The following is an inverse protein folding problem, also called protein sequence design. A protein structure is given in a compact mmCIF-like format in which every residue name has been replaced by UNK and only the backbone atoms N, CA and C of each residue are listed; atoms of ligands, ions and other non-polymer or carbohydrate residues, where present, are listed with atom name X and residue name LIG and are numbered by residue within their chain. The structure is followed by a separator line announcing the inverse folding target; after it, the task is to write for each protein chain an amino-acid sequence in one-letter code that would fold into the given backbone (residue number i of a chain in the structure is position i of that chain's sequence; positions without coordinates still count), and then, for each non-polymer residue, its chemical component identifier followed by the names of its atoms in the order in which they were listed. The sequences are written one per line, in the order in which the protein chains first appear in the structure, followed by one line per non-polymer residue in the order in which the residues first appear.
data_IF_236216180898
#
_entry.id   IF_236216180898
#
_cell.length_a   1.000
_cell.length_b   1.000
_cell.length_c   1.000
_cell.angle_alpha   90.00
_cell.angle_beta   90.00
_cell.angle_gamma   90.00
#
_symmetry.space_group_name_H-M   'P 1'
#
loop_
_entity.id
_entity.type
_entity.pdbx_description
1 polymer ?
#
# COMPACT_ATOMS: atom_id res chain seq x y z
N UNK A 1 14.29 2.25 -15.32
CA UNK A 1 13.46 2.03 -13.94
C UNK A 1 12.38 2.50 -14.06
N UNK A 2 11.72 1.56 -14.41
CA UNK A 2 9.95 1.18 -14.73
C UNK A 2 9.84 0.44 -13.50
N UNK A 3 9.38 1.43 -12.34
CA UNK A 3 8.50 0.28 -11.32
C UNK A 3 7.02 0.22 -11.69
N UNK A 4 7.07 -1.14 -12.42
CA UNK A 4 5.72 -1.86 -12.14
C UNK A 4 5.60 -2.27 -11.08
N UNK A 5 4.44 -2.21 -9.92
CA UNK A 5 4.28 -2.65 -9.26
C UNK A 5 3.26 -3.56 -9.63
N UNK A 6 3.34 -5.03 -10.07
CA UNK A 6 2.67 -5.56 -10.95
C UNK A 6 2.03 -6.44 -9.27
N UNK A 7 0.83 -6.15 -8.87
CA UNK A 7 0.12 -7.01 -7.84
C UNK A 7 -0.47 -8.31 -8.83
N UNK A 8 0.42 -9.26 -8.75
CA UNK A 8 0.05 -10.58 -8.96
C UNK A 8 -0.39 -10.93 -8.08
N UNK A 9 -1.70 -10.88 -8.64
CA UNK A 9 -3.42 -11.44 -7.28
C UNK A 9 -2.53 -12.70 -7.12
N UNK A 10 -2.41 -12.61 -5.50
CA UNK A 10 -1.94 -14.11 -4.63
C UNK A 10 -2.53 -15.71 -5.48
N UNK A 11 -1.95 -16.66 -6.17
CA UNK A 11 -2.91 -17.44 -6.24
C UNK A 11 -3.81 -17.95 -5.45
N UNK A 12 -4.03 -17.48 -3.92
CA UNK A 12 -5.02 -17.92 -2.98
C UNK A 12 -5.81 -17.38 -2.88
N UNK A 13 -6.19 -15.89 -4.05
CA UNK A 13 -7.55 -15.13 -4.09
C UNK A 13 -8.34 -15.76 -5.06
N UNK A 14 -7.66 -16.34 -6.03
CA UNK A 14 -8.54 -17.47 -7.17
C UNK A 14 -8.61 -18.76 -6.41
N UNK A 15 -7.83 -19.24 -5.11
CA UNK A 15 -8.63 -20.62 -5.16
C UNK A 15 -9.75 -20.29 -3.81
N UNK A 16 -10.28 -19.41 -3.70
CA UNK A 16 -11.63 -19.54 -2.78
C UNK A 16 -13.07 -20.02 -3.67
N UNK A 17 -13.38 -20.06 -4.94
CA UNK A 17 -14.47 -20.10 -5.43
C UNK A 17 -15.42 -19.17 -5.70
N UNK A 18 -14.44 -18.28 -5.15
CA UNK A 18 -15.12 -16.89 -5.54
C UNK A 18 -15.34 -15.92 -6.57
N UNK A 19 -16.37 -15.18 -7.29
CA UNK A 19 -16.17 -14.84 -8.61
C UNK A 19 -15.10 -13.52 -8.21
N UNK A 20 -14.41 -13.34 -9.82
CA UNK A 20 -13.20 -11.72 -9.51
C UNK A 20 -13.94 -10.80 -10.35
N UNK A 21 -14.32 -10.33 -10.05
CA UNK A 21 -14.81 -8.58 -11.38
C UNK A 21 -13.36 -8.26 -11.40
N UNK A 22 -12.99 -8.21 -12.22
CA UNK A 22 -11.61 -7.00 -12.91
C UNK A 22 -12.42 -5.99 -13.89
N UNK A 23 -11.55 -4.36 -13.41
CA UNK A 23 -11.73 -3.39 -14.28
C UNK A 23 -10.59 -2.74 -15.03
N UNK A 24 -10.66 -3.26 -16.21
CA UNK A 24 -9.55 -3.34 -17.07
C UNK A 24 -9.58 -1.80 -17.84
N UNK A 25 -8.64 -0.84 -17.30
CA UNK A 25 -8.38 0.49 -17.70
C UNK A 25 -7.26 0.90 -18.61
N UNK A 26 -6.11 -0.66 -18.08
CA UNK A 26 -5.19 -0.08 -19.22
C UNK A 26 -4.78 -1.06 -20.23
N UNK A 27 -5.23 -2.39 -19.91
CA UNK A 27 -5.00 -3.52 -20.47
C UNK A 27 -6.17 -4.06 -21.34
N UNK A 28 -6.40 -4.92 -22.25
CA UNK A 28 -7.63 -5.17 -23.56
C UNK A 28 -8.04 -6.33 -22.55
N UNK A 29 -8.78 -6.85 -22.63
CA UNK A 29 -9.50 -8.10 -21.98
C UNK A 29 -8.84 -9.50 -22.72
N UNK A 30 -8.58 -9.24 -24.12
CA UNK A 30 -7.96 -10.55 -24.73
C UNK A 30 -6.76 -10.46 -24.30
N UNK A 31 -5.85 -9.44 -23.93
CA UNK A 31 -4.50 -9.74 -23.63
C UNK A 31 -4.82 -10.04 -22.10
N UNK A 32 -5.06 -9.47 -21.17
CA UNK A 32 -5.52 -10.23 -19.73
C UNK A 32 -6.04 -11.82 -19.49
N UNK A 33 -6.80 -11.88 -20.69
CA UNK A 33 -7.19 -13.15 -20.50
C UNK A 33 -6.18 -14.27 -21.18
N UNK A 34 -5.47 -13.94 -21.73
CA UNK A 34 -3.97 -14.97 -22.93
C UNK A 34 -3.38 -15.26 -21.45
N UNK A 35 -3.16 -15.09 -20.07
CA UNK A 35 -2.07 -15.59 -19.69
C UNK A 35 -2.98 -16.31 -18.41
N UNK A 36 -4.12 -16.61 -18.37
CA UNK A 36 -5.57 -18.05 -17.86
C UNK A 36 -5.64 -18.85 -18.19
N UNK A 37 -6.09 -19.81 -17.25
CA UNK A 37 -6.30 -21.22 -17.32
C UNK A 37 -7.73 -20.72 -17.77
N UNK A 38 -8.69 -21.50 -18.93
CA UNK A 38 -9.61 -21.56 -18.91
C UNK A 38 -10.89 -21.67 -18.03
N UNK A 39 -10.50 -22.89 -16.70
CA UNK A 39 -11.38 -22.83 -15.43
C UNK A 39 -10.99 -21.42 -14.35
N UNK A 40 -10.50 -20.18 -14.54
CA UNK A 40 -9.64 -18.59 -13.99
C UNK A 40 -10.74 -18.18 -15.06
N UNK A 41 -10.71 -17.98 -16.39
CA UNK A 41 -11.71 -17.01 -16.82
C UNK A 41 -12.80 -17.55 -16.97
N UNK A 42 -13.48 -18.63 -16.54
CA UNK A 42 -14.73 -18.66 -16.31
C UNK A 42 -15.37 -17.89 -14.89
N UNK A 43 -14.54 -17.25 -14.36
CA UNK A 43 -14.90 -17.44 -12.77
C UNK A 43 -14.21 -15.79 -13.09
N UNK A 44 -14.06 -15.21 -13.73
CA UNK A 44 -13.62 -13.57 -14.39
C UNK A 44 -14.77 -12.71 -14.37
N UNK A 45 -15.04 -12.04 -14.21
CA UNK A 45 -15.94 -11.09 -15.06
C UNK A 45 -15.05 -9.66 -14.91
N UNK A 46 -15.18 -9.23 -16.51
CA UNK A 46 -13.73 -8.69 -16.98
C UNK A 46 -15.07 -6.90 -17.04
N UNK A 47 -14.86 -5.96 -17.00
CA UNK A 47 -15.47 -4.42 -17.29
C UNK A 47 -14.27 -3.54 -17.98
N UNK A 48 -14.75 -3.94 -19.91
CA UNK A 48 -13.94 -2.87 -19.73
C UNK A 48 -13.75 -1.50 -20.18
N UNK A 49 -12.69 -0.90 -19.46
CA UNK A 49 -12.61 0.62 -19.57
C UNK A 49 -11.44 0.94 -20.47
N UNK A 50 -11.08 -0.02 -21.34
CA UNK A 50 -9.68 0.51 -21.55
C UNK A 50 -10.30 1.16 -23.28
N UNK A 51 -11.08 0.07 -24.22
CA UNK A 51 -11.50 0.69 -25.32
C UNK A 51 -12.50 1.88 -25.70
N UNK A 52 -13.36 1.93 -24.36
CA UNK A 52 -14.58 3.38 -24.08
C UNK A 52 -14.45 3.39 -22.57
N UNK A 53 -13.16 3.98 -22.07
CA UNK A 53 -13.67 4.74 -20.70
C UNK A 53 -14.68 5.68 -20.17
N UNK A 54 -15.34 6.34 -21.36
CA UNK A 54 -16.30 7.14 -21.41
C UNK A 54 -18.02 6.41 -21.41
N UNK A 55 -18.08 5.29 -22.22
CA UNK A 55 -18.80 4.87 -22.97
C UNK A 55 -19.98 5.61 -24.24
N UNK A 56 -18.67 6.51 -24.77
CA UNK A 56 -18.85 7.13 -25.68
C UNK A 56 -19.74 6.37 -26.81
N UNK A 57 -19.40 4.78 -27.10
CA UNK A 57 -19.88 3.86 -27.59
C UNK A 57 -21.54 4.00 -27.43
N UNK A 58 -21.74 4.00 -26.34
CA UNK A 58 -23.55 3.89 -26.05
C UNK A 58 -23.85 2.14 -26.11
N UNK A 59 -22.72 1.69 -25.75
CA UNK A 59 -23.21 -0.01 -25.31
C UNK A 59 -23.65 -0.25 -24.09
N UNK A 60 -25.05 -0.82 -24.40
CA UNK A 60 -26.03 -1.49 -23.17
C UNK A 60 -25.34 -1.79 -21.75
N UNK A 61 -24.23 -2.52 -22.18
CA UNK A 61 -23.38 -2.99 -20.86
C UNK A 61 -22.45 -2.89 -20.54
N UNK A 62 -21.82 -1.00 -20.53
CA UNK A 62 -21.55 0.09 -19.99
C UNK A 62 -21.94 0.24 -18.73
N UNK A 63 -21.69 -0.04 -17.41
CA UNK A 63 -22.36 0.41 -16.18
C UNK A 63 -22.54 2.13 -15.92
N UNK A 64 -23.33 2.93 -15.80
CA UNK A 64 -23.82 3.87 -15.92
C UNK A 64 -22.65 4.25 -14.62
N UNK A 65 -21.96 5.80 -14.98
CA UNK A 65 -20.87 6.57 -13.90
C UNK A 65 -19.70 5.95 -14.29
N UNK A 66 -19.07 5.14 -15.38
CA UNK A 66 -17.91 5.09 -14.92
C UNK A 66 -17.35 4.25 -14.08
N UNK A 67 -15.91 3.79 -14.27
CA UNK A 67 -14.83 2.82 -13.55
C UNK A 67 -15.41 2.98 -11.75
N UNK A 68 -15.39 4.30 -10.94
CA UNK A 68 -16.26 4.34 -9.87
C UNK A 68 -17.57 4.22 -9.45
N UNK A 69 -18.51 4.32 -10.90
CA UNK A 69 -20.27 3.53 -10.89
C UNK A 69 -20.20 2.19 -10.97
N UNK A 70 -19.21 1.22 -11.67
CA UNK A 70 -18.97 0.41 -11.98
C UNK A 70 -18.70 -0.01 -10.32
N UNK A 71 -17.80 0.33 -9.72
CA UNK A 71 -17.34 -0.06 -8.45
C UNK A 71 -18.25 -0.33 -7.81
N UNK A 72 -19.51 0.51 -7.57
CA UNK A 72 -20.78 0.84 -6.88
C UNK A 72 -21.58 -0.14 -7.25
N UNK A 73 -21.78 -0.28 -8.44
CA UNK A 73 -22.88 -1.16 -8.85
C UNK A 73 -22.43 -2.92 -8.34
N UNK A 74 -21.41 -3.37 -8.38
CA UNK A 74 -20.74 -4.39 -7.96
C UNK A 74 -20.63 -4.39 -6.68
N UNK A 75 -20.56 -3.42 -5.53
CA UNK A 75 -20.42 -3.54 -4.21
C UNK A 75 -22.56 -3.98 -4.09
N UNK A 76 -23.18 -3.04 -5.15
CA UNK A 76 -24.61 -2.93 -4.84
C UNK A 76 -25.67 -4.32 -4.86
N UNK A 77 -24.80 -5.52 -5.63
CA UNK A 77 -25.00 -6.87 -5.69
C UNK A 77 -25.88 -7.33 -4.86
N UNK A 78 -27.23 -7.66 -4.84
CA UNK A 78 -27.71 -8.76 -3.59
C UNK A 78 -27.47 -10.35 -3.60
N UNK A 79 -26.15 -10.62 -4.32
CA UNK A 79 -25.37 -11.74 -4.08
C UNK A 79 -24.44 -12.21 -3.01
N UNK A 80 -24.96 -12.84 -1.97
CA UNK A 80 -24.68 -12.62 -0.64
C UNK A 80 -22.94 -13.66 -0.53
N UNK A 81 -22.56 -13.66 -1.68
CA UNK A 81 -21.36 -14.07 -1.82
C UNK A 81 -20.38 -12.88 -1.35
N UNK A 82 -18.40 -13.60 -1.26
CA UNK A 82 -17.69 -12.71 -0.76
C UNK A 82 -16.79 -12.22 -2.27
N UNK A 83 -16.50 -11.09 -2.99
CA UNK A 83 -16.57 -10.92 -3.70
C UNK A 83 -14.88 -10.05 -3.81
N UNK A 84 -14.36 -10.27 -5.01
CA UNK A 84 -12.90 -9.61 -5.12
C UNK A 84 -13.11 -8.89 -6.67
N UNK A 85 -12.66 -7.43 -6.44
CA UNK A 85 -12.41 -6.83 -7.21
C UNK A 85 -10.72 -6.15 -7.62
N UNK A 86 -10.39 -6.47 -8.21
CA UNK A 86 -9.11 -6.63 -9.26
C UNK A 86 -9.14 -4.95 -9.99
N UNK A 87 -8.84 -3.83 -9.56
CA UNK A 87 -8.21 -2.94 -10.52
C UNK A 87 -6.51 -2.45 -11.20
N UNK A 88 -6.64 -2.83 -12.89
CA UNK A 88 -5.62 -3.37 -13.19
C UNK A 88 -4.88 -2.09 -13.05
N UNK A 89 -5.40 -0.52 -12.87
CA UNK A 89 -4.32 0.69 -13.23
C UNK A 89 -5.19 1.65 -12.00
N UNK A 90 -5.04 1.86 -10.73
CA UNK A 90 -5.44 2.81 -9.88
C UNK A 90 -4.66 4.11 -10.84
N UNK A 91 -3.58 4.05 -11.11
CA UNK A 91 -2.38 5.30 -11.88
C UNK A 91 -3.43 6.13 -12.95
N UNK A 92 -3.92 5.01 -13.71
CA UNK A 92 -5.32 5.34 -14.95
C UNK A 92 -5.94 5.97 -13.90
N UNK A 93 -6.46 5.77 -12.87
CA UNK A 93 -8.23 6.20 -12.05
C UNK A 93 -7.44 7.66 -11.60
N UNK A 94 -5.97 7.65 -11.06
CA UNK A 94 -5.58 8.53 -10.70
C UNK A 94 -5.38 10.00 -11.36
N UNK A 95 -4.84 9.91 -12.28
CA UNK A 95 -4.97 10.66 -14.19
C UNK A 95 -5.84 11.30 -14.11
N UNK A 96 -7.51 10.33 -14.20
CA UNK A 96 -8.50 11.02 -14.59
C UNK A 96 -9.43 11.56 -13.70
N UNK A 97 -9.20 11.00 -12.43
CA UNK A 97 -9.95 11.47 -11.32
C UNK A 97 -9.07 12.39 -10.01
N UNK A 98 -10.15 13.12 -9.53
CA UNK A 98 -9.59 13.84 -8.04
C UNK A 98 -8.89 12.43 -7.01
N UNK A 99 -7.94 12.49 -6.32
CA UNK A 99 -7.21 11.11 -5.47
C UNK A 99 -8.50 11.11 -4.27
N UNK A 100 -9.03 12.64 -3.94
CA UNK A 100 -9.93 12.41 -2.93
C UNK A 100 -11.09 11.67 -3.12
N UNK A 101 -11.84 11.64 -4.05
CA UNK A 101 -12.92 10.87 -5.15
C UNK A 101 -12.77 9.70 -4.93
N UNK A 102 -11.39 9.21 -5.58
CA UNK A 102 -10.78 7.75 -5.55
C UNK A 102 -10.87 7.30 -4.25
N UNK A 103 -9.96 7.85 -3.38
CA UNK A 103 -10.20 7.35 -1.80
C UNK A 103 -11.47 6.93 -1.25
N UNK A 104 -12.39 7.80 -1.48
CA UNK A 104 -13.91 8.00 -0.94
C UNK A 104 -14.51 6.73 -1.34
N UNK A 105 -14.46 6.23 -2.85
CA UNK A 105 -14.82 5.49 -3.48
C UNK A 105 -14.43 3.75 -3.04
N UNK A 106 -12.94 4.07 -2.63
CA UNK A 106 -12.32 2.80 -2.23
C UNK A 106 -12.87 2.26 -0.77
N UNK A 107 -12.93 3.84 -0.09
CA UNK A 107 -13.45 3.14 1.76
C UNK A 107 -14.98 3.00 1.12
N UNK A 108 -15.68 3.72 0.70
CA UNK A 108 -17.09 3.23 0.71
C UNK A 108 -17.61 1.39 -0.04
N UNK A 109 -16.20 1.20 -0.29
CA UNK A 109 -16.43 -0.26 -0.96
C UNK A 109 -16.16 -0.99 0.16
N UNK A 110 -14.69 -0.63 0.88
CA UNK A 110 -14.65 -1.25 2.01
C UNK A 110 -15.02 -1.42 3.28
N UNK A 111 -15.88 -0.22 3.47
CA UNK A 111 -17.09 -0.27 4.39
C UNK A 111 -18.15 -0.11 4.73
N UNK A 112 -19.11 -0.77 3.44
CA UNK A 112 -20.03 -1.83 3.69
C UNK A 112 -20.65 -2.47 4.33
N UNK A 113 -19.24 -2.95 5.43
CA UNK A 113 -19.56 -4.26 6.40
C UNK A 113 -19.67 -3.28 7.69
N UNK A 114 -20.30 -2.41 7.49
CA UNK A 114 -21.10 -1.34 9.23
C UNK A 114 -22.13 -0.65 9.08
N UNK A 115 -22.92 -1.23 8.55
CA UNK A 115 -24.66 -1.14 9.16
C UNK A 115 -25.10 -1.93 10.54
N UNK A 116 -25.03 -1.22 11.55
CA UNK A 116 -25.42 -1.70 12.86
C UNK A 116 -27.31 -1.93 12.51
N UNK A 117 -27.31 -2.83 12.00
CA UNK A 117 -28.71 -2.92 11.69
C UNK A 117 -29.57 -4.62 11.78
N UNK A 118 -28.59 -5.31 10.72
CA UNK A 118 -28.96 -6.30 9.97
C UNK A 118 -28.04 -7.75 9.93
N UNK A 119 -28.56 -8.35 10.89
CA UNK A 119 -27.99 -9.90 11.57
C UNK A 119 -27.56 -10.81 10.68
N UNK A 120 -27.19 -10.68 8.97
CA UNK A 120 -26.74 -11.30 7.91
C UNK A 120 -24.87 -10.91 8.17
N UNK A 121 -24.41 -12.58 7.34
CA UNK A 121 -23.24 -12.51 7.42
C UNK A 121 -22.74 -11.35 5.87
N UNK A 122 -22.36 -10.33 5.96
CA UNK A 122 -22.19 -8.94 5.00
C UNK A 122 -21.57 -9.58 4.20
N UNK A 123 -21.29 -10.26 2.82
CA UNK A 123 -20.25 -10.46 2.03
C UNK A 123 -19.34 -9.37 2.25
N UNK A 124 -17.83 -10.02 2.57
CA UNK A 124 -16.48 -9.70 2.47
C UNK A 124 -16.40 -9.07 1.12
N UNK A 125 -15.55 -7.94 1.03
CA UNK A 125 -15.49 -6.86 -0.48
C UNK A 125 -13.54 -7.16 -0.50
N UNK A 126 -13.58 -7.79 -1.31
CA UNK A 126 -11.82 -7.51 -1.17
C UNK A 126 -11.81 -6.33 -2.65
N UNK A 127 -10.82 -5.44 -2.13
CA UNK A 127 -10.53 -4.45 -3.60
C UNK A 127 -8.77 -4.66 -3.70
N UNK A 128 -8.40 -4.93 -4.77
CA UNK A 128 -7.16 -5.14 -5.39
C UNK A 128 -6.80 -4.00 -6.27
N UNK A 129 -5.91 -3.46 -6.21
CA UNK A 129 -5.27 -2.20 -6.92
C UNK A 129 -4.02 -2.24 -7.53
N UNK A 130 -3.23 -1.68 -8.78
CA UNK A 130 -1.76 -1.56 -9.47
C UNK A 130 -2.04 -0.42 -9.13
N UNK A 131 -0.42 0.06 -8.51
CA UNK A 131 -0.19 2.13 -8.45
C UNK A 131 0.89 1.63 -8.89
N UNK A 132 1.13 2.31 -10.09
CA UNK A 132 2.35 3.07 -10.49
C UNK A 132 3.17 3.99 -9.80
N UNK A 133 4.09 3.42 -8.76
CA UNK A 133 4.30 5.16 -8.38
C UNK A 133 5.23 6.00 -8.72
N UNK A 134 6.16 5.79 -9.90
CA UNK A 134 6.46 6.65 -10.26
C UNK A 134 5.92 7.57 -11.42
N UNK A 135 4.71 7.84 -11.67
CA UNK A 135 3.49 8.01 -11.93
C UNK A 135 2.70 9.71 -10.93
N UNK A 136 2.80 8.93 -9.79
CA UNK A 136 2.25 10.01 -8.62
C UNK A 136 3.16 10.91 -7.48
N UNK A 137 3.00 11.94 -7.05
CA UNK A 137 3.53 12.57 -5.84
C UNK A 137 3.31 11.80 -4.55
N UNK A 138 4.36 11.91 -3.62
CA UNK A 138 4.38 11.21 -1.98
C UNK A 138 3.30 11.01 -1.40
N UNK A 139 1.89 12.31 -1.97
CA UNK A 139 0.29 12.49 -1.61
C UNK A 139 -0.80 11.52 -2.16
N UNK A 140 -0.71 11.42 -3.34
CA UNK A 140 -1.93 10.15 -3.65
C UNK A 140 -1.19 8.77 -2.93
N UNK A 141 0.26 9.07 -3.28
CA UNK A 141 0.46 7.63 -3.00
C UNK A 141 0.42 7.18 -1.45
N UNK A 142 0.80 8.07 -0.78
CA UNK A 142 0.40 8.20 0.80
C UNK A 142 -0.98 7.97 1.49
N UNK A 143 -2.12 8.49 0.67
CA UNK A 143 -3.02 8.47 0.90
C UNK A 143 -4.19 6.93 0.81
N UNK A 144 -3.77 6.77 -1.07
CA UNK A 144 -4.22 5.18 -0.75
C UNK A 144 -3.49 4.10 0.30
N UNK A 145 -2.10 4.02 0.49
CA UNK A 145 -1.07 3.79 1.31
C UNK A 145 -2.00 3.64 2.84
N UNK A 146 -2.65 4.13 3.03
CA UNK A 146 -3.23 4.47 4.43
C UNK A 146 -4.98 3.33 4.29
N UNK A 147 -4.94 4.00 2.69
CA UNK A 147 -6.70 3.09 2.80
C UNK A 147 -6.40 1.41 3.08
N UNK A 148 -4.71 0.88 2.93
CA UNK A 148 -4.48 -0.50 2.21
C UNK A 148 -4.25 -1.54 3.31
N UNK A 149 -4.87 -2.26 3.77
CA UNK A 149 -4.75 -3.38 4.88
C UNK A 149 -2.89 -4.01 4.40
N UNK A 150 -2.96 -4.35 3.09
CA UNK A 150 -1.76 -4.91 2.53
C UNK A 150 -1.33 -4.22 1.78
N UNK A 151 -0.22 -3.97 1.41
CA UNK A 151 0.54 -3.39 0.71
C UNK A 151 1.77 -4.10 0.19
N UNK A 152 1.86 -3.88 -1.25
CA UNK A 152 3.31 -5.15 -1.50
C UNK A 152 3.94 -4.38 -2.76
N UNK A 153 4.89 -3.62 -2.40
CA UNK A 153 6.16 -2.48 -3.28
C UNK A 153 7.01 -3.73 -3.69
N UNK A 154 6.87 -3.67 -5.22
CA UNK A 154 8.05 -4.24 -5.95
C UNK A 154 9.11 -3.95 -6.52
N UNK A 155 10.15 -4.22 -6.05
CA UNK A 155 11.68 -3.42 -6.74
C UNK A 155 12.14 -4.45 -7.29
N UNK A 156 14.06 -4.56 -7.64
CA UNK A 156 14.35 -5.33 -8.40
C UNK A 156 15.34 -4.65 -9.24
N UNK A 157 17.01 -5.14 -9.08
CA UNK A 157 17.91 -5.33 -9.99
C UNK A 157 18.17 -6.52 -11.30
N UNK A 158 18.62 -6.49 -12.25
CA UNK A 158 18.85 -7.26 -12.95
C UNK A 158 18.98 -8.85 -12.37
N UNK A 159 18.14 -9.76 -12.72
CA UNK A 159 18.24 -11.09 -12.05
C UNK A 159 18.08 -11.21 -10.52
N UNK A 160 17.59 -10.49 -10.14
CA UNK A 160 16.91 -10.90 -8.53
C UNK A 160 15.80 -9.28 -8.26
N UNK A 161 14.18 -9.88 -7.85
CA UNK A 161 13.42 -9.51 -7.76
C UNK A 161 12.78 -9.59 -6.10
N UNK A 162 12.68 -7.91 -5.51
CA UNK A 162 12.08 -7.98 -4.36
C UNK A 162 10.74 -7.76 -4.01
N UNK A 163 10.22 -8.24 -2.89
CA UNK A 163 8.51 -7.86 -2.98
C UNK A 163 8.72 -7.20 -1.24
N UNK A 164 8.22 -5.99 -1.28
CA UNK A 164 8.26 -5.59 0.31
C UNK A 164 6.68 -5.33 0.45
N UNK A 165 6.25 -6.44 1.76
CA UNK A 165 5.21 -6.62 1.98
C UNK A 165 4.70 -6.06 3.05
N UNK A 166 3.99 -4.92 3.40
CA UNK A 166 3.39 -4.33 4.65
C UNK A 166 1.85 -4.53 5.08
N UNK A 167 1.75 -5.23 5.96
CA UNK A 167 0.71 -5.79 6.25
C UNK A 167 -0.15 -5.00 7.69
N UNK A 168 -1.35 -4.09 7.57
CA UNK A 168 -1.72 -3.47 8.86
C UNK A 168 -3.16 -4.42 9.31
N UNK A 169 -2.91 -5.03 10.35
CA UNK A 169 -4.25 -5.52 10.79
C UNK A 169 -4.55 -4.30 11.84
N UNK A 170 -6.09 -4.66 12.05
CA UNK A 170 -6.45 -3.68 13.01
C UNK A 170 -6.07 -4.54 14.47
N UNK A 171 -5.90 -3.49 15.37
CA UNK A 171 -5.25 -3.40 16.70
C UNK A 171 -3.89 -4.16 16.56
N UNK A 172 -3.28 -4.18 15.75
CA UNK A 172 -2.08 -4.89 15.63
C UNK A 172 -1.11 -3.99 15.48
N UNK A 173 0.03 -4.06 15.79
CA UNK A 173 1.56 -3.66 14.74
C UNK A 173 1.41 -3.34 13.41
N UNK A 174 1.98 -2.96 13.07
CA UNK A 174 1.91 -3.51 11.01
C UNK A 174 3.17 -4.73 10.79
N UNK A 175 2.85 -5.26 10.37
CA UNK A 175 4.03 -6.39 10.15
C UNK A 175 4.55 -6.06 8.77
N UNK A 176 6.14 -6.13 8.23
CA UNK A 176 7.07 -6.09 7.18
C UNK A 176 7.63 -6.85 7.26
N UNK A 177 7.26 -7.49 6.10
CA UNK A 177 8.55 -8.52 5.45
C UNK A 177 9.18 -8.35 3.96
N UNK A 178 10.20 -8.50 3.65
CA UNK A 178 10.97 -8.57 2.39
C UNK A 178 10.33 -9.74 1.79
N UNK A 179 10.66 -10.55 0.83
CA UNK A 179 10.50 -11.92 -0.21
C UNK A 179 11.37 -11.29 -1.53
N UNK A 180 12.04 -12.25 -1.84
CA UNK A 180 13.06 -12.29 -2.56
C UNK A 180 12.59 -13.14 -4.00
N UNK A 181 12.32 -13.09 -4.95
CA UNK A 181 11.67 -14.20 -5.76
C UNK A 181 12.60 -14.21 -7.59
N UNK A 182 12.48 -14.91 -8.10
CA UNK A 182 12.60 -15.00 -9.85
C UNK A 182 11.57 -15.40 -10.08
N UNK A 183 11.08 -14.62 -11.50
CA UNK A 183 10.01 -15.19 -12.59
C UNK A 183 10.72 -16.44 -13.33
N UNK A 184 10.31 -17.33 -12.90
CA UNK A 184 10.55 -18.59 -14.37
C UNK A 184 9.74 -18.42 -15.73
N UNK A 185 10.49 -19.02 -16.54
CA UNK A 185 10.06 -18.96 -18.18
C UNK A 185 8.28 -19.06 -17.75
N UNK A 186 8.04 -20.01 -16.75
CA UNK A 186 6.38 -20.67 -17.21
C UNK A 186 5.85 -19.43 -16.13
N UNK A 187 6.12 -18.14 -16.42
CA UNK A 187 5.64 -17.24 -15.34
C UNK A 187 5.21 -17.43 -13.60
N UNK A 188 5.83 -18.80 -13.52
CA UNK A 188 5.92 -18.85 -11.79
C UNK A 188 6.70 -18.42 -11.22
N UNK A 189 6.38 -18.25 -9.79
CA UNK A 189 7.55 -17.68 -9.15
C UNK A 189 8.15 -18.46 -8.27
N UNK A 190 9.47 -18.76 -8.12
CA UNK A 190 10.58 -18.93 -7.29
C UNK A 190 10.61 -18.62 -6.28
N UNK A 191 10.16 -18.58 -5.00
CA UNK A 191 10.21 -17.97 -3.31
C UNK A 191 11.90 -18.23 -3.03
N UNK A 192 12.42 -17.58 -3.08
CA UNK A 192 13.53 -17.73 -2.45
C UNK A 192 13.52 -16.72 -0.81
N UNK A 193 14.17 -17.84 -0.13
CA UNK A 193 14.33 -17.41 1.70
C UNK A 193 15.93 -16.29 1.02
N UNK A 194 15.22 -15.27 1.08
CA UNK A 194 15.89 -14.05 1.11
C UNK A 194 17.59 -14.39 1.87
N UNK A 195 18.35 -14.01 1.66
CA UNK A 195 19.72 -13.84 2.78
C UNK A 195 19.47 -13.62 3.44
N UNK A 196 19.36 -14.64 4.96
CA UNK A 196 18.88 -14.19 6.11
C UNK A 196 19.63 -12.51 6.40
N UNK A 197 18.47 -11.88 6.81
CA UNK A 197 18.99 -10.76 7.90
C UNK A 197 19.56 -11.35 8.75
N UNK A 198 20.85 -11.79 9.22
CA UNK A 198 21.75 -12.22 10.26
C UNK A 198 21.40 -10.71 10.70
N UNK A 199 20.78 -10.36 12.01
CA UNK A 199 20.25 -9.23 12.69
C UNK A 199 21.99 -8.21 12.03
N UNK A 200 22.12 -7.57 11.04
CA UNK A 200 23.03 -6.32 10.81
C UNK A 200 23.08 -5.81 11.64
N UNK A 201 24.01 -5.79 12.94
CA UNK A 201 24.13 -4.77 14.20
C UNK A 201 24.49 -3.53 13.26
N UNK A 202 23.30 -2.45 13.06
CA UNK A 202 23.09 -1.77 13.10
C UNK A 202 24.93 -0.63 12.44
N UNK A 203 24.94 -1.10 11.18
CA UNK A 203 26.30 -0.57 10.80
C UNK A 203 25.67 0.54 10.73
N UNK A 204 25.81 1.44 11.57
CA UNK A 204 26.30 2.98 10.93
C UNK A 204 26.92 3.08 10.53
N UNK A 205 27.27 4.02 9.23
CA UNK A 205 28.28 3.73 8.80
C UNK A 205 29.04 5.01 9.27
N UNK A 206 29.92 4.16 9.84
CA UNK A 206 31.02 4.91 11.32
C UNK A 206 31.01 6.70 10.88
N UNK A 207 30.39 7.40 11.34
CA UNK A 207 30.46 8.57 12.00
C UNK A 207 30.81 8.81 12.84
N UNK A 208 32.33 9.27 12.50
CA UNK A 208 33.23 9.55 13.45
C UNK A 208 32.42 9.78 14.61
N UNK A 209 32.58 9.81 16.05
CA UNK A 209 31.22 10.62 17.08
C UNK A 209 31.57 11.81 16.77
N UNK A 210 30.40 12.90 15.92
CA UNK A 210 30.43 13.92 15.53
C UNK A 210 29.51 14.57 17.30
N UNK A 211 30.44 15.26 18.48
CA UNK A 211 30.45 15.75 19.26
C UNK A 211 29.16 17.06 19.01
N UNK A 212 27.77 16.61 19.07
CA UNK A 212 27.44 17.33 18.90
C UNK A 212 27.12 18.88 19.65
N UNK A 213 28.18 19.54 20.18
CA UNK A 213 28.87 20.70 20.58
C UNK A 213 29.75 21.62 19.94
N UNK A 214 30.08 20.68 18.35
CA UNK A 214 30.83 21.16 17.52
C UNK A 214 30.66 22.48 16.80
N UNK A 215 29.25 22.95 16.62
CA UNK A 215 29.13 23.82 15.69
C UNK A 215 28.31 25.36 16.90
N UNK A 216 28.52 24.74 18.32
CA UNK A 216 28.24 25.98 18.91
C UNK A 216 29.25 26.86 18.92
N UNK A 217 29.19 28.04 19.22
CA UNK A 217 29.87 29.56 19.21
C UNK A 217 29.78 29.77 20.87
N UNK A 218 29.53 29.14 21.56
CA UNK A 218 29.95 29.15 22.78
C UNK A 218 30.24 27.76 23.34
N UNK A 219 30.92 27.83 24.59
CA UNK A 219 31.71 26.92 25.24
C UNK A 219 30.33 26.01 26.01
N UNK A 220 29.81 25.25 25.84
CA UNK A 220 29.18 24.02 26.95
C UNK A 220 29.66 23.63 28.44
N UNK A 221 30.80 23.46 28.38
CA UNK A 221 31.86 23.07 29.12
C UNK A 221 32.37 23.96 30.10
N UNK A 222 31.71 24.12 31.42
CA UNK A 222 32.29 24.79 32.37
C UNK A 222 33.72 24.69 32.66
N UNK A 223 35.15 25.12 32.45
CA UNK A 223 36.54 24.88 33.07
C UNK A 223 36.63 24.54 34.44
N UNK A 224 37.19 23.78 35.08
CA UNK A 224 37.53 23.68 36.23
C UNK A 224 37.62 24.65 37.06
N UNK A 225 38.23 25.91 36.48
CA UNK A 225 38.05 27.21 37.49
C UNK A 225 36.68 27.77 37.29
N UNK A 226 36.14 27.66 36.41
CA UNK A 226 34.96 28.54 35.94
C UNK A 226 33.62 27.80 36.83
N UNK A 227 33.64 26.01 36.73
CA UNK A 227 32.41 25.28 37.56
C UNK A 227 33.15 25.89 39.34
N UNK A 228 34.54 25.98 39.63
CA UNK A 228 34.72 26.11 41.29
C UNK A 228 34.51 27.74 41.46
N UNK A 229 34.61 28.40 40.47
CA UNK A 229 33.77 30.07 40.29
C UNK A 229 32.24 29.91 40.66
N UNK A 230 31.48 29.09 39.91
CA UNK A 230 29.66 28.97 39.68
C UNK A 230 29.65 28.08 41.25
N UNK A 231 30.54 27.13 41.89
CA UNK A 231 30.15 26.78 43.00
C UNK A 231 30.25 27.39 44.03
N UNK A 232 31.40 28.16 44.08
CA UNK A 232 31.45 29.38 45.42
C UNK A 232 30.37 30.85 45.42
N UNK A 233 29.94 30.68 44.41
CA UNK A 233 28.86 31.83 44.15
C UNK A 233 28.15 31.29 45.25
N UNK A 234 27.31 32.21 46.26
CA UNK A 234 26.46 32.53 46.98
C UNK A 234 25.31 32.56 46.05
N UNK A 235 24.57 32.15 46.01
CA UNK A 235 22.69 32.64 45.55
C UNK A 235 22.50 33.59 46.61
N UNK A 236 21.76 35.08 45.91
CA UNK A 236 21.57 35.97 47.06
C UNK A 236 20.34 35.50 47.85
N UNK A 237 19.89 34.04 47.38
CA UNK A 237 18.18 34.01 48.04
C UNK A 237 18.52 32.16 48.51
N UNK A 238 19.13 31.80 49.82
CA UNK A 238 18.42 31.19 50.50
C UNK A 238 17.94 31.61 51.84
N UNK A 239 16.64 31.09 51.10
CA UNK A 239 16.03 30.67 52.67
C UNK A 239 16.65 29.62 53.23
N UNK A 240 16.88 30.77 54.56
CA UNK A 240 17.33 29.53 55.54
C UNK A 240 15.88 28.48 56.08
N UNK A 241 15.97 27.26 56.52
CA UNK A 241 15.20 26.00 57.22
C UNK A 241 16.15 26.15 57.95
N UNK A 242 16.08 26.68 58.93
CA UNK A 242 15.83 26.20 60.49
C UNK A 242 15.16 27.04 61.32
N UNK A 243 14.82 26.77 62.47
CA UNK A 243 14.29 27.09 63.53
C UNK A 243 14.42 27.69 64.44
#
# INVERSE_FOLDING_TARGET
GTCAHSLTVPPHLCLSGEQVHILGCEVSEEEFREGFDSDINNRLVYHDFFRDPLNWSKTEEALPGGPLGALRAICKRTDPGPVTIALDSLSWLLLHLPCTTLCQALHAVSHQDSCPGDSSPVGKVSVLGLLHEELHGPGPVGALSSLAQTEVTLGGTKGQASAHILCRRPRQRPTDQTQWFSILPDFSLDLQEGPSVESQPCSDPHIPPVDPTTHLTFNLHLSKKEREARDSLILPFQFSSEK
#
